data_IF_120088670270
#
_entry.id   IF_120088670270
#
_cell.length_a   1.000
_cell.length_b   1.000
_cell.length_c   1.000
_cell.angle_alpha   90.00
_cell.angle_beta   90.00
_cell.angle_gamma   90.00
#
_symmetry.space_group_name_H-M   'P 1'
#
loop_
_entity.id
_entity.type
_entity.pdbx_description
1 polymer ?
#
# COMPACT_ATOMS: atom_id res chain seq x y z
N UNK A 1 37.82 14.14 4.75
CA UNK A 1 36.42 15.04 4.43
C UNK A 1 36.12 15.96 5.57
N UNK A 2 35.86 16.16 6.70
CA UNK A 2 35.26 16.91 7.91
C UNK A 2 35.87 18.21 7.15
N UNK A 3 36.54 18.94 6.95
CA UNK A 3 36.97 20.12 6.59
C UNK A 3 36.31 20.80 5.62
N UNK A 4 35.99 19.90 4.76
CA UNK A 4 35.13 20.00 3.39
C UNK A 4 33.79 19.83 3.44
N UNK A 5 33.10 19.33 4.56
CA UNK A 5 31.74 19.25 4.83
C UNK A 5 31.49 20.70 5.97
N UNK A 6 32.52 20.87 6.99
CA UNK A 6 32.25 21.83 7.34
C UNK A 6 31.70 23.24 6.55
N UNK A 7 32.43 23.94 5.79
CA UNK A 7 32.51 24.83 4.91
C UNK A 7 31.09 24.67 4.23
N UNK A 8 30.57 23.73 3.63
CA UNK A 8 29.28 23.08 3.47
C UNK A 8 28.13 23.72 4.18
N UNK A 9 28.76 23.50 5.24
CA UNK A 9 27.70 23.16 6.55
C UNK A 9 27.18 25.14 6.94
N UNK A 10 27.63 25.90 6.81
CA UNK A 10 28.18 27.58 6.78
C UNK A 10 26.82 27.70 5.93
N UNK A 11 26.48 27.32 5.17
CA UNK A 11 26.14 27.93 3.98
C UNK A 11 24.33 27.13 3.46
N UNK A 12 24.16 26.01 4.49
CA UNK A 12 23.32 25.21 3.90
C UNK A 12 21.62 25.79 4.83
N UNK A 13 20.52 26.10 4.34
CA UNK A 13 19.53 26.49 5.00
C UNK A 13 18.98 25.60 5.88
N UNK A 14 18.70 25.74 7.07
CA UNK A 14 18.07 25.37 8.47
C UNK A 14 17.41 23.82 7.93
N UNK A 15 16.71 24.29 6.89
CA UNK A 15 15.57 22.76 6.62
C UNK A 15 16.36 21.78 6.13
N UNK A 16 18.00 21.94 5.34
CA UNK A 16 18.61 21.24 4.48
C UNK A 16 19.79 20.44 5.89
N UNK A 17 20.06 20.91 6.84
CA UNK A 17 21.18 20.59 7.92
C UNK A 17 19.75 19.82 8.62
N UNK A 18 18.39 20.18 9.00
CA UNK A 18 17.67 19.33 9.71
C UNK A 18 17.55 17.70 8.42
N UNK A 19 17.34 17.70 7.12
CA UNK A 19 17.36 16.90 6.42
C UNK A 19 18.90 16.09 6.32
N UNK A 20 20.17 16.91 6.75
CA UNK A 20 21.41 16.22 6.65
C UNK A 20 21.59 15.40 7.90
N UNK A 21 20.99 16.40 9.40
CA UNK A 21 21.03 15.04 10.73
C UNK A 21 20.27 14.16 10.81
N UNK A 22 18.92 14.45 9.94
CA UNK A 22 18.29 13.26 9.83
C UNK A 22 18.59 12.14 9.43
N UNK A 23 19.37 12.58 8.10
CA UNK A 23 19.68 11.23 7.38
C UNK A 23 21.03 10.77 7.74
N UNK A 24 22.01 11.41 8.85
CA UNK A 24 23.24 11.26 9.69
C UNK A 24 22.23 9.94 10.55
N UNK A 25 21.52 10.68 11.41
CA UNK A 25 20.35 9.51 12.37
C UNK A 25 20.07 8.23 11.94
N UNK A 26 20.10 8.33 10.68
CA UNK A 26 19.16 7.69 10.08
C UNK A 26 19.69 6.43 9.50
N UNK A 27 21.12 6.47 8.90
CA UNK A 27 22.53 6.21 8.70
C UNK A 27 22.64 5.24 10.04
N UNK A 28 23.28 6.06 10.94
CA UNK A 28 24.06 5.56 12.50
C UNK A 28 23.00 4.39 12.94
N UNK A 29 21.45 4.79 13.20
CA UNK A 29 20.74 3.92 13.49
C UNK A 29 20.70 2.91 12.70
N UNK A 30 20.41 2.40 11.16
CA UNK A 30 20.83 1.49 10.67
C UNK A 30 22.10 0.75 10.62
N UNK A 31 23.07 1.25 10.83
CA UNK A 31 24.42 0.76 11.38
C UNK A 31 24.20 -0.20 12.50
N UNK A 32 23.77 0.75 13.77
CA UNK A 32 23.48 0.10 14.87
C UNK A 32 22.41 -1.38 14.82
N UNK A 33 21.45 -1.82 14.24
CA UNK A 33 20.51 -2.71 13.79
C UNK A 33 21.18 -3.68 12.85
N UNK A 34 22.18 -3.08 12.12
CA UNK A 34 23.21 -3.84 11.63
C UNK A 34 23.78 -4.81 11.80
N UNK A 35 24.84 -4.10 13.16
CA UNK A 35 25.43 -4.57 13.61
C UNK A 35 24.50 -5.50 14.77
N UNK A 36 23.63 -5.46 14.98
CA UNK A 36 23.01 -6.19 16.25
C UNK A 36 22.71 -7.61 15.54
N UNK A 37 22.09 -7.28 14.31
CA UNK A 37 21.77 -8.40 13.21
C UNK A 37 23.36 -9.55 13.00
N UNK A 38 24.33 -8.78 13.04
CA UNK A 38 25.04 -9.64 12.73
C UNK A 38 26.03 -10.22 14.27
N UNK A 39 25.74 -9.78 15.22
CA UNK A 39 25.97 -10.02 16.89
C UNK A 39 24.93 -11.09 16.55
N UNK A 40 23.52 -11.20 16.71
CA UNK A 40 22.71 -12.41 16.79
C UNK A 40 22.63 -13.34 15.70
N UNK A 41 22.97 -12.57 14.22
CA UNK A 41 23.82 -13.81 13.78
C UNK A 41 25.34 -14.54 14.23
N UNK A 42 26.10 -14.44 14.94
CA UNK A 42 27.16 -14.93 15.11
C UNK A 42 26.91 -15.58 16.99
N UNK A 43 26.09 -15.39 17.43
CA UNK A 43 25.42 -15.65 18.96
C UNK A 43 24.37 -17.01 18.33
N UNK A 44 23.67 -16.79 18.07
CA UNK A 44 22.25 -17.51 17.75
C UNK A 44 22.01 -18.31 16.42
N UNK A 45 23.44 -17.74 15.29
CA UNK A 45 23.27 -18.94 14.20
C UNK A 45 22.43 -18.23 13.24
N UNK A 46 21.87 -18.23 12.09
CA UNK A 46 20.86 -18.08 10.87
C UNK A 46 19.79 -17.85 11.39
N UNK A 47 19.22 -19.07 12.55
CA UNK A 47 17.88 -18.77 12.90
C UNK A 47 17.39 -17.05 13.77
N UNK A 48 18.66 -17.06 14.85
CA UNK A 48 18.50 -16.13 15.46
C UNK A 48 18.11 -14.51 15.20
N UNK A 49 18.87 -14.76 13.72
CA UNK A 49 18.77 -13.62 13.07
C UNK A 49 17.69 -13.08 12.56
N UNK A 50 17.22 -14.27 11.79
CA UNK A 50 15.80 -14.46 11.11
C UNK A 50 14.66 -14.04 12.24
N UNK A 51 14.36 -14.48 13.28
CA UNK A 51 13.93 -14.23 14.28
C UNK A 51 13.80 -12.23 14.77
N UNK A 52 15.18 -12.03 14.53
CA UNK A 52 15.30 -10.72 14.71
C UNK A 52 14.66 -9.67 13.79
N UNK A 53 15.01 -10.44 12.60
CA UNK A 53 14.95 -9.39 11.18
C UNK A 53 13.23 -9.34 10.67
N UNK A 54 12.75 -11.16 11.39
CA UNK A 54 11.07 -10.82 11.42
C UNK A 54 10.14 -10.36 12.20
N UNK A 55 11.05 -10.18 13.69
CA UNK A 55 10.24 -8.67 14.57
C UNK A 55 10.43 -7.13 14.11
N UNK A 56 11.36 -7.35 13.90
CA UNK A 56 11.66 -6.15 13.26
C UNK A 56 10.70 -5.66 11.96
N UNK A 57 10.38 -6.36 11.23
CA UNK A 57 9.90 -6.34 10.12
C UNK A 57 8.37 -6.06 10.08
N UNK A 58 7.97 -7.43 10.81
CA UNK A 58 6.95 -7.10 11.45
C UNK A 58 5.90 -5.65 12.26
N UNK A 59 6.77 -4.91 12.93
CA UNK A 59 6.99 -3.62 12.98
C UNK A 59 6.38 -2.81 12.22
N UNK A 60 7.86 -2.64 11.33
CA UNK A 60 7.68 -1.15 10.08
C UNK A 60 6.63 -1.47 9.65
N UNK A 61 6.77 -3.14 8.80
CA UNK A 61 5.58 -2.92 7.57
C UNK A 61 4.13 -2.80 8.30
N UNK A 62 3.86 -3.54 9.68
CA UNK A 62 2.39 -3.11 9.94
C UNK A 62 2.02 -1.85 10.41
N UNK A 63 2.69 -0.89 11.25
CA UNK A 63 2.69 -0.05 11.65
C UNK A 63 2.71 1.26 10.60
N UNK A 64 3.81 0.86 9.91
CA UNK A 64 3.88 2.10 8.52
C UNK A 64 2.52 1.69 7.73
N UNK A 65 2.20 0.60 7.15
CA UNK A 65 1.15 -0.02 6.55
C UNK A 65 -0.15 1.09 7.34
N UNK A 66 0.02 0.39 8.07
CA UNK A 66 -1.76 1.33 8.98
C UNK A 66 -1.49 2.50 9.02
N UNK A 67 -0.15 3.61 9.33
CA UNK A 67 -0.32 4.92 9.15
C UNK A 67 -0.30 4.96 7.75
N UNK A 68 -0.01 4.55 6.91
CA UNK A 68 -0.08 4.91 5.43
C UNK A 68 -1.58 5.19 5.07
N UNK A 69 -2.06 3.78 5.55
CA UNK A 69 -3.61 3.35 5.32
C UNK A 69 -4.32 4.33 5.65
N UNK A 70 -4.61 4.72 7.02
CA UNK A 70 -5.39 5.74 7.45
C UNK A 70 -4.78 6.88 7.42
N UNK A 71 -3.85 7.71 7.03
CA UNK A 71 -3.51 8.87 6.46
C UNK A 71 -3.89 9.03 4.92
N UNK A 72 -4.26 7.97 3.92
CA UNK A 72 -4.61 8.36 3.00
C UNK A 72 -5.95 7.99 2.94
N UNK A 73 -7.13 6.93 3.53
CA UNK A 73 -8.28 6.89 3.93
C UNK A 73 -8.64 8.46 4.23
N UNK A 74 -7.99 9.26 5.17
CA UNK A 74 -8.00 10.66 5.15
C UNK A 74 -8.72 11.49 3.91
N UNK A 75 -8.21 10.86 3.13
CA UNK A 75 -7.98 11.81 1.68
C UNK A 75 -9.55 11.64 0.95
N UNK A 76 -10.34 12.04 0.63
CA UNK A 76 -11.60 11.66 0.17
C UNK A 76 -11.09 11.37 -1.47
N UNK A 77 -10.33 11.75 -2.26
CA UNK A 77 -9.56 11.17 -3.54
C UNK A 77 -10.08 9.72 -3.99
N UNK A 78 -10.16 8.62 -2.54
CA UNK A 78 -10.60 7.47 -3.03
C UNK A 78 -11.88 7.30 -3.48
N UNK A 79 -12.90 7.94 -3.39
CA UNK A 79 -14.11 7.64 -4.16
C UNK A 79 -13.61 7.56 -5.53
N UNK A 80 -13.05 9.14 -6.16
CA UNK A 80 -12.79 9.27 -7.45
C UNK A 80 -11.58 7.77 -8.01
N UNK A 81 -11.55 6.74 -7.37
CA UNK A 81 -10.48 6.05 -7.84
C UNK A 81 -11.06 4.63 -7.89
N UNK A 82 -12.18 4.82 -7.39
CA UNK A 82 -13.37 3.40 -6.97
C UNK A 82 -13.86 3.40 -8.38
N UNK A 83 -14.11 4.45 -9.08
CA UNK A 83 -14.67 4.79 -10.31
C UNK A 83 -13.88 4.24 -11.30
N UNK A 84 -12.66 4.35 -11.48
CA UNK A 84 -11.65 3.58 -12.63
C UNK A 84 -10.86 2.02 -12.37
N UNK A 85 -10.77 2.42 -10.77
CA UNK A 85 -10.59 0.46 -10.66
C UNK A 85 -11.42 -0.92 -11.09
N UNK A 86 -12.86 0.00 -10.89
CA UNK A 86 -13.84 -1.20 -11.21
C UNK A 86 -13.76 -1.79 -12.88
N UNK A 87 -13.23 -0.63 -14.07
CA UNK A 87 -13.27 -0.94 -15.10
C UNK A 87 -11.76 -1.50 -15.50
N UNK A 88 -11.09 -0.81 -14.69
CA UNK A 88 -9.45 -1.39 -14.78
C UNK A 88 -9.36 -3.25 -14.42
N UNK A 89 -9.82 -2.92 -13.44
CA UNK A 89 -9.75 -4.53 -12.89
C UNK A 89 -10.82 -5.16 -13.78
N UNK A 90 -11.56 -5.26 -14.69
CA UNK A 90 -12.08 -5.94 -15.53
C UNK A 90 -11.67 -6.45 -16.60
N UNK A 91 -10.74 -5.17 -17.42
CA UNK A 91 -9.99 -5.26 -18.40
C UNK A 91 -8.51 -6.30 -18.03
N UNK A 92 -8.19 -6.11 -16.89
CA UNK A 92 -7.03 -6.78 -16.55
C UNK A 92 -7.48 -8.10 -16.25
N UNK A 93 -8.84 -8.59 -15.38
CA UNK A 93 -9.42 -10.23 -15.48
C UNK A 93 -9.52 -10.64 -16.80
N UNK A 94 -10.21 -9.90 -17.44
CA UNK A 94 -10.46 -10.17 -19.24
C UNK A 94 -9.16 -10.89 -19.90
N UNK A 95 -8.24 -10.19 -19.66
CA UNK A 95 -6.70 -9.98 -20.00
C UNK A 95 -6.39 -11.62 -19.58
N UNK A 96 -7.02 -11.94 -18.49
CA UNK A 96 -5.93 -13.12 -17.41
C UNK A 96 -7.00 -14.38 -17.99
N UNK A 97 -8.21 -14.08 -17.75
CA UNK A 97 -9.11 -15.20 -18.51
C UNK A 97 -8.96 -15.95 -19.98
N UNK A 98 -8.46 -14.92 -20.40
CA UNK A 98 -8.37 -15.06 -21.98
C UNK A 98 -6.44 -15.80 -21.97
N UNK A 99 -5.87 -14.88 -20.97
CA UNK A 99 -4.29 -15.96 -21.16
C UNK A 99 -4.81 -17.18 -20.69
N UNK A 100 -5.71 -18.25 -19.56
CA UNK A 100 -6.12 -19.31 -18.81
C UNK A 100 -6.75 -20.09 -20.02
N UNK A 101 -7.38 -19.47 -21.03
CA UNK A 101 -8.00 -20.25 -21.64
C UNK A 101 -7.40 -20.66 -23.05
N UNK A 102 -6.57 -19.71 -23.58
CA UNK A 102 -5.36 -19.67 -24.84
C UNK A 102 -4.13 -21.23 -24.24
N UNK A 103 -3.97 -20.97 -22.70
CA UNK A 103 -3.04 -21.98 -22.34
C UNK A 103 -3.58 -22.99 -22.20
N UNK A 104 -4.76 -23.15 -21.75
CA UNK A 104 -5.43 -24.47 -21.47
C UNK A 104 -5.60 -25.45 -22.67
N UNK A 105 -6.12 -24.39 -23.60
CA UNK A 105 -6.43 -25.28 -25.02
C UNK A 105 -5.26 -25.40 -25.83
N UNK A 106 -3.95 -24.83 -25.51
CA UNK A 106 -3.13 -25.46 -25.78
C UNK A 106 -1.98 -26.79 -25.22
N UNK A 107 -2.99 -27.37 -24.20
CA UNK A 107 -2.97 -28.34 -23.59
C UNK A 107 -1.85 -28.26 -22.15
N UNK A 108 -1.73 -27.36 -21.86
CA UNK A 108 -1.02 -26.62 -20.23
C UNK A 108 -2.47 -26.80 -19.27
N UNK A 109 -2.15 -28.30 -18.63
CA UNK A 109 -3.03 -28.65 -17.49
C UNK A 109 -2.80 -27.46 -16.62
N UNK A 110 -1.80 -26.94 -15.78
CA UNK A 110 -1.65 -26.36 -14.72
C UNK A 110 -2.35 -25.16 -14.86
N UNK A 111 -2.77 -24.28 -15.95
CA UNK A 111 -4.01 -23.35 -16.88
C UNK A 111 -5.47 -23.94 -16.32
N UNK A 112 -5.37 -25.20 -16.79
CA UNK A 112 -7.09 -25.22 -16.18
C UNK A 112 -7.27 -25.49 -15.31
N UNK A 113 -6.66 -25.68 -14.52
CA UNK A 113 -6.81 -25.46 -12.96
C UNK A 113 -7.04 -23.96 -12.60
N UNK A 114 -6.76 -23.26 -13.25
CA UNK A 114 -6.49 -21.42 -12.40
C UNK A 114 -7.99 -21.09 -12.93
N UNK A 115 -8.58 -20.81 -11.66
CA UNK A 115 -10.22 -19.85 -12.26
C UNK A 115 -10.29 -18.79 -12.82
N UNK A 116 -11.65 -18.89 -13.58
CA UNK A 116 -12.02 -18.09 -14.71
C UNK A 116 -12.82 -16.77 -13.23
N UNK A 117 -12.03 -15.55 -13.92
CA UNK A 117 -12.90 -14.63 -13.32
C UNK A 117 -14.13 -13.92 -13.90
N UNK A 118 -15.48 -14.26 -13.17
CA UNK A 118 -16.72 -13.74 -13.93
C UNK A 118 -16.98 -12.45 -13.48
N UNK A 119 -15.83 -11.47 -14.56
CA UNK A 119 -16.19 -10.03 -14.66
C UNK A 119 -17.37 -9.34 -15.11
N UNK A 120 -18.55 -10.30 -15.63
CA UNK A 120 -19.62 -9.66 -16.24
C UNK A 120 -20.36 -9.40 -14.65
N UNK A 121 -20.84 -11.18 -13.63
CA UNK A 121 -21.15 -10.84 -12.49
C UNK A 121 -20.53 -10.20 -10.96
N UNK A 122 -19.75 -9.60 -11.38
CA UNK A 122 -18.75 -8.29 -10.92
C UNK A 122 -19.52 -6.97 -10.90
N UNK A 123 -19.40 -6.78 -12.50
CA UNK A 123 -19.84 -5.97 -12.95
C UNK A 123 -21.57 -5.68 -12.90
N UNK A 124 -22.20 -6.05 -12.77
CA UNK A 124 -23.36 -6.09 -12.46
C UNK A 124 -23.83 -5.73 -11.11
N UNK A 125 -23.15 -6.46 -10.25
CA UNK A 125 -23.45 -6.70 -8.54
C UNK A 125 -22.80 -5.07 -7.96
N UNK A 126 -21.71 -4.46 -8.92
CA UNK A 126 -21.20 -3.05 -8.51
C UNK A 126 -22.32 -2.36 -9.18
N UNK A 127 -23.27 -2.72 -10.11
CA UNK A 127 -24.19 -1.60 -10.65
C UNK A 127 -25.22 -1.36 -9.92
N UNK A 128 -25.74 -3.03 -9.14
CA UNK A 128 -26.63 -2.55 -7.93
C UNK A 128 -26.32 -1.95 -6.66
N UNK A 129 -25.07 -2.71 -6.05
CA UNK A 129 -24.71 -1.39 -5.25
C UNK A 129 -24.90 -0.13 -5.42
N UNK A 130 -24.05 0.32 -6.43
CA UNK A 130 -24.38 1.80 -6.85
C UNK A 130 -25.44 2.31 -6.75
N UNK A 131 -26.86 1.70 -7.09
CA UNK A 131 -28.02 1.67 -7.14
C UNK A 131 -28.63 2.25 -5.80
N UNK A 132 -28.23 1.18 -4.83
CA UNK A 132 -28.57 1.32 -3.61
C UNK A 132 -28.01 2.15 -2.90
N UNK A 133 -26.94 2.37 -3.19
CA UNK A 133 -26.32 3.50 -2.34
C UNK A 133 -27.29 5.08 -2.97
N UNK A 134 -27.25 5.19 -3.95
CA UNK A 134 -28.22 6.49 -4.90
C UNK A 134 -29.45 6.53 -3.73
N UNK A 135 -29.69 5.63 -3.64
CA UNK A 135 -31.02 5.47 -2.88
C UNK A 135 -31.42 5.69 -1.67
N UNK A 136 -30.07 5.42 -0.68
CA UNK A 136 -29.97 6.01 0.93
C UNK A 136 -29.75 7.22 0.61
N UNK A 137 -28.94 7.76 -0.21
CA UNK A 137 -28.72 9.56 -0.45
C UNK A 137 -29.85 10.02 -0.23
N UNK A 138 -30.72 9.83 -1.05
CA UNK A 138 -32.04 10.33 -1.65
C UNK A 138 -33.04 10.93 -0.34
N UNK A 139 -33.06 9.56 0.38
CA UNK A 139 -33.71 9.43 1.74
C UNK A 139 -33.49 10.53 2.66
N UNK A 140 -32.46 10.66 2.84
CA UNK A 140 -32.11 11.56 3.94
C UNK A 140 -31.79 12.81 3.22
N UNK A 141 -31.85 13.31 2.77
CA UNK A 141 -32.00 14.68 2.35
C UNK A 141 -33.53 15.53 1.73
N UNK A 142 -34.22 14.78 2.69
CA UNK A 142 -35.99 14.77 2.59
C UNK A 142 -36.47 15.71 3.81
N UNK A 143 -35.15 15.53 4.45
CA UNK A 143 -36.02 15.49 6.39
C UNK A 143 -35.10 17.42 6.85
N UNK A 144 -34.34 17.87 5.66
CA UNK A 144 -34.02 18.58 5.86
C UNK A 144 -34.38 19.94 5.72
N UNK A 145 -35.39 20.30 5.64
CA UNK A 145 -35.93 21.74 5.16
C UNK A 145 -37.46 21.38 6.19
N UNK A 146 -37.59 21.69 7.45
CA UNK A 146 -38.28 22.57 8.06
C UNK A 146 -37.88 23.65 9.36
N UNK A 147 -38.32 24.53 9.00
CA UNK A 147 -38.21 25.83 9.79
C UNK A 147 -37.55 26.15 10.33
N UNK A 148 -36.87 27.89 10.18
CA UNK A 148 -37.17 28.69 11.01
C UNK A 148 -37.37 29.95 10.16
N UNK A 149 -38.84 30.38 10.41
CA UNK A 149 -38.93 31.87 9.74
C UNK A 149 -38.64 33.12 11.21
#
# INVERSE_FOLDING_TARGET
VDEALHKIDDHLPAKAKQAINQAQYLVHKTAQHAWKLVDEARTNGPRGALHYATAEYKHLMVINSTKLWVKLNHNSAFHSVAEWVTPTAANWSGKYNNLINDMSGKGYIVFGYLPLIPVDEFGEAIKVAKAKEKEHLSDHKSDSSSDSD
#
